data_IF_904834283934
#
_entry.id   IF_904834283934
#
_cell.length_a   1.000
_cell.length_b   1.000
_cell.length_c   1.000
_cell.angle_alpha   90.00
_cell.angle_beta   90.00
_cell.angle_gamma   90.00
#
_symmetry.space_group_name_H-M   'P 1'
#
loop_
_entity.id
_entity.type
_entity.pdbx_description
1 polymer ?
#
# COMPACT_ATOMS: atom_id res chain seq x y z
N UNK A 1 14.72 -5.71 -33.82
CA UNK A 1 13.96 -4.44 -33.80
C UNK A 1 15.38 -3.77 -32.77
N UNK A 2 15.89 -2.67 -33.13
CA UNK A 2 16.87 -1.80 -32.33
C UNK A 2 15.58 -0.97 -31.46
N UNK A 3 16.74 -1.40 -30.71
CA UNK A 3 16.15 -0.63 -28.96
C UNK A 3 16.21 1.14 -29.23
N UNK A 4 17.04 1.47 -30.23
CA UNK A 4 16.36 2.95 -30.51
C UNK A 4 15.51 3.61 -31.45
N UNK A 5 15.33 2.38 -32.24
CA UNK A 5 13.72 2.28 -33.25
C UNK A 5 12.75 2.64 -32.23
N UNK A 6 12.45 1.96 -31.38
CA UNK A 6 11.20 1.74 -29.91
C UNK A 6 11.54 2.97 -29.44
N UNK A 7 12.90 3.53 -28.49
CA UNK A 7 12.95 4.98 -28.09
C UNK A 7 12.16 5.88 -29.06
N UNK A 8 12.56 6.22 -30.32
CA UNK A 8 12.35 7.46 -31.02
C UNK A 8 11.09 7.60 -31.36
N UNK A 9 10.28 6.33 -31.47
CA UNK A 9 9.06 5.64 -31.66
C UNK A 9 7.92 5.81 -30.60
N UNK A 10 8.18 6.20 -29.41
CA UNK A 10 7.71 6.06 -28.04
C UNK A 10 7.86 7.94 -28.00
N UNK A 11 8.58 7.96 -28.27
CA UNK A 11 8.77 10.03 -28.05
C UNK A 11 7.98 10.72 -29.30
N UNK A 12 8.15 10.36 -30.40
CA UNK A 12 6.85 10.72 -31.74
C UNK A 12 5.43 10.23 -30.97
N UNK A 13 5.04 9.48 -30.13
CA UNK A 13 3.94 9.36 -29.31
C UNK A 13 3.77 10.17 -27.67
N UNK A 14 4.96 10.79 -27.17
CA UNK A 14 4.90 11.27 -26.05
C UNK A 14 4.78 10.58 -25.03
N UNK A 15 5.48 9.79 -25.18
CA UNK A 15 6.22 8.46 -24.44
C UNK A 15 7.77 9.02 -24.02
N UNK A 16 8.20 9.12 -23.21
CA UNK A 16 9.53 9.13 -23.05
C UNK A 16 10.20 7.92 -23.52
N UNK A 17 11.55 8.07 -24.10
CA UNK A 17 12.41 7.30 -24.74
C UNK A 17 13.56 6.22 -24.21
N UNK A 18 13.55 6.91 -22.85
CA UNK A 18 14.05 6.06 -21.94
C UNK A 18 13.58 6.95 -20.43
N UNK A 19 14.68 6.70 -19.56
CA UNK A 19 14.61 7.00 -18.12
C UNK A 19 15.40 8.49 -18.01
N UNK A 20 14.87 9.50 -17.04
CA UNK A 20 15.21 10.54 -16.27
C UNK A 20 16.23 10.71 -15.94
N UNK A 21 17.58 10.14 -16.25
CA UNK A 21 18.53 10.48 -16.13
C UNK A 21 18.97 11.87 -15.30
N UNK A 22 18.70 12.76 -16.28
CA UNK A 22 18.79 14.02 -15.71
C UNK A 22 17.81 14.83 -14.53
N UNK A 23 17.21 13.48 -13.51
CA UNK A 23 16.68 13.83 -12.23
C UNK A 23 15.78 15.27 -11.77
N UNK A 24 14.95 15.24 -12.78
CA UNK A 24 14.04 16.37 -13.08
C UNK A 24 13.23 16.33 -11.67
N UNK A 25 13.18 17.59 -10.91
CA UNK A 25 12.38 18.10 -9.81
C UNK A 25 10.74 17.91 -10.10
N UNK A 26 9.97 16.98 -9.74
CA UNK A 26 8.54 16.54 -10.25
C UNK A 26 7.70 18.29 -9.53
N UNK A 27 7.26 18.37 -10.36
CA UNK A 27 5.78 19.47 -9.70
C UNK A 27 4.80 19.21 -8.92
N UNK A 28 4.53 17.78 -8.80
CA UNK A 28 3.07 16.95 -8.08
C UNK A 28 4.02 16.94 -6.36
N UNK A 29 2.73 17.28 -5.59
CA UNK A 29 2.86 16.95 -4.22
C UNK A 29 1.47 16.66 -3.45
N UNK A 30 1.71 16.00 -2.54
CA UNK A 30 0.29 15.97 -1.75
C UNK A 30 -0.26 17.37 -1.00
N UNK A 31 -1.31 17.06 -0.37
CA UNK A 31 -2.37 18.17 0.02
C UNK A 31 -1.10 19.14 1.51
N UNK A 32 -0.64 18.02 1.91
CA UNK A 32 0.20 18.42 2.88
C UNK A 32 1.54 19.13 2.71
N UNK A 33 1.81 19.36 0.76
CA UNK A 33 3.18 19.79 0.81
C UNK A 33 4.54 18.50 0.47
N UNK A 34 3.88 17.11 1.18
CA UNK A 34 5.39 15.98 0.78
C UNK A 34 5.08 15.95 -0.58
N UNK A 35 6.46 15.58 -1.04
CA UNK A 35 7.00 14.80 -2.57
C UNK A 35 6.66 13.48 -2.30
N UNK A 36 6.69 12.75 -1.24
CA UNK A 36 5.96 11.08 -1.39
C UNK A 36 5.81 10.67 -0.19
N UNK A 37 5.22 9.81 -0.11
CA UNK A 37 4.47 8.88 1.03
C UNK A 37 5.44 7.65 1.43
N UNK A 38 5.31 7.16 2.55
CA UNK A 38 6.00 5.90 2.85
C UNK A 38 4.62 5.23 3.45
N UNK A 39 4.62 3.67 2.63
CA UNK A 39 3.91 2.71 2.68
C UNK A 39 4.27 1.36 3.24
N UNK A 40 3.69 0.42 4.27
CA UNK A 40 4.17 -0.69 4.91
C UNK A 40 2.82 -1.62 4.30
N UNK A 41 3.34 -2.80 3.67
CA UNK A 41 2.19 -3.55 2.71
C UNK A 41 2.51 -4.99 4.03
N UNK A 42 1.67 -5.47 4.00
CA UNK A 42 1.66 -7.07 5.29
C UNK A 42 1.22 -6.96 6.27
N UNK A 43 0.62 -5.67 6.79
CA UNK A 43 0.20 -5.49 8.53
C UNK A 43 -1.09 -6.19 8.98
N UNK A 44 -0.95 -7.43 8.97
CA UNK A 44 -1.83 -8.42 9.32
C UNK A 44 -2.43 -8.54 10.83
N UNK A 45 -2.02 -8.30 11.94
CA UNK A 45 -2.12 -7.68 13.10
C UNK A 45 -2.46 -6.78 14.18
N UNK A 46 -3.20 -6.44 14.94
CA UNK A 46 -2.95 -5.36 16.08
C UNK A 46 -1.08 -5.65 16.65
N UNK A 47 -0.55 -6.66 16.98
CA UNK A 47 0.89 -6.49 17.67
C UNK A 47 1.43 -6.16 16.59
N UNK A 48 1.31 -6.29 15.42
CA UNK A 48 2.10 -6.31 14.25
C UNK A 48 2.29 -4.55 13.65
N UNK A 49 1.15 -4.06 14.05
CA UNK A 49 1.08 -2.42 13.36
C UNK A 49 1.10 -1.96 14.82
N UNK A 50 1.61 -2.37 16.18
CA UNK A 50 2.07 -1.86 17.58
C UNK A 50 4.02 -1.76 16.78
N UNK A 51 4.35 -3.07 16.35
CA UNK A 51 5.36 -2.78 16.27
C UNK A 51 5.86 -2.09 15.58
N UNK A 52 5.37 -1.81 13.94
CA UNK A 52 5.90 -0.93 12.80
C UNK A 52 5.41 0.48 13.26
N UNK A 53 4.59 0.85 14.83
CA UNK A 53 4.26 2.47 15.28
C UNK A 53 5.78 2.31 15.95
N UNK A 54 5.61 1.08 16.93
CA UNK A 54 6.95 1.37 17.90
C UNK A 54 8.26 2.03 16.92
N UNK A 55 8.81 1.18 15.91
CA UNK A 55 9.70 1.18 15.20
C UNK A 55 9.77 2.34 14.40
N UNK A 56 8.81 2.86 13.75
CA UNK A 56 8.29 4.41 13.38
C UNK A 56 8.99 5.43 13.95
N UNK A 57 8.51 5.10 15.27
CA UNK A 57 8.67 6.25 16.50
C UNK A 57 10.40 6.28 16.90
N UNK A 58 10.73 4.98 16.99
CA UNK A 58 12.17 4.94 17.38
C UNK A 58 13.93 5.45 16.27
N UNK A 59 13.17 4.96 15.35
CA UNK A 59 14.08 5.66 14.00
C UNK A 59 13.71 6.88 13.55
N UNK A 60 12.26 7.63 13.55
CA UNK A 60 12.25 8.86 13.49
C UNK A 60 11.67 8.97 11.79
N UNK A 61 11.56 7.88 11.50
CA UNK A 61 10.68 7.49 9.95
C UNK A 61 9.15 7.64 9.89
N UNK A 62 9.12 8.66 9.26
CA UNK A 62 7.19 8.88 8.43
C UNK A 62 6.39 7.34 8.01
N UNK A 63 5.82 6.62 8.78
CA UNK A 63 5.22 5.77 7.80
C UNK A 63 3.45 6.52 7.67
N UNK A 64 2.87 6.41 6.30
CA UNK A 64 1.77 7.45 5.96
C UNK A 64 0.42 6.28 6.22
N UNK A 65 1.09 4.97 5.72
CA UNK A 65 -0.15 3.84 5.24
C UNK A 65 0.16 3.15 5.26
N UNK A 66 -0.69 1.86 6.01
CA UNK A 66 -0.50 0.50 5.44
C UNK A 66 -1.15 -0.19 5.09
N UNK A 67 -0.91 -1.11 4.63
CA UNK A 67 -1.93 -2.40 3.59
C UNK A 67 -1.74 -3.49 4.65
N UNK A 68 -3.00 -4.02 5.04
CA UNK A 68 -3.48 -4.91 6.43
C UNK A 68 -4.64 -5.66 5.85
N UNK A 69 -4.79 -6.86 6.63
CA UNK A 69 -5.24 -8.02 7.21
C UNK A 69 -5.37 -8.41 5.67
N UNK A 70 -4.35 -8.59 4.53
CA UNK A 70 -4.27 -9.22 3.12
C UNK A 70 -4.95 -10.59 3.23
N UNK A 71 -4.92 -11.01 4.05
CA UNK A 71 -4.91 -12.67 4.57
C UNK A 71 -6.43 -12.79 4.68
N UNK A 72 -7.49 -11.03 5.05
CA UNK A 72 -8.52 -11.14 4.96
C UNK A 72 -9.32 -10.49 6.37
N UNK A 73 -9.87 -9.09 6.80
CA UNK A 73 -10.08 -8.74 7.89
C UNK A 73 -11.28 -9.54 8.80
N UNK A 74 -12.08 -10.70 7.85
CA UNK A 74 -12.86 -11.11 8.37
C UNK A 74 -12.45 -12.62 9.41
N UNK A 75 -10.48 -12.84 9.77
CA UNK A 75 -9.84 -13.76 9.93
C UNK A 75 -9.53 -12.87 11.64
N UNK A 76 -9.92 -11.78 11.70
CA UNK A 76 -9.58 -11.04 13.03
C UNK A 76 -10.34 -10.85 13.62
N UNK A 77 -11.29 -10.59 14.98
CA UNK A 77 -12.44 -10.66 16.02
C UNK A 77 -12.38 -8.89 16.08
N UNK A 78 -14.01 -8.62 16.36
CA UNK A 78 -14.61 -7.53 16.49
C UNK A 78 -13.69 -7.04 17.37
N UNK A 79 -12.88 -7.40 18.54
CA UNK A 79 -12.12 -6.67 19.52
C UNK A 79 -10.78 -6.25 18.41
N UNK A 80 -9.76 -7.41 18.09
CA UNK A 80 -8.86 -7.27 17.29
C UNK A 80 -9.17 -6.27 16.11
N UNK A 81 -9.79 -5.97 15.39
CA UNK A 81 -10.44 -5.16 14.48
C UNK A 81 -10.46 -3.32 15.46
N UNK A 82 -11.24 -3.73 16.52
CA UNK A 82 -11.10 -2.15 17.29
C UNK A 82 -10.09 -1.42 17.53
N UNK A 83 -9.09 -2.35 18.54
CA UNK A 83 -7.90 -2.47 18.78
C UNK A 83 -7.07 -1.34 17.32
N UNK A 84 -6.87 -2.27 16.51
CA UNK A 84 -6.25 -1.98 14.78
C UNK A 84 -6.56 -0.76 14.83
N UNK A 85 -8.26 -0.49 14.21
CA UNK A 85 -8.64 1.01 14.15
C UNK A 85 -8.18 1.88 15.38
N UNK A 86 -8.10 2.01 16.32
CA UNK A 86 -7.84 2.60 17.18
C UNK A 86 -6.30 3.28 17.25
N UNK A 87 -5.45 2.31 17.31
CA UNK A 87 -3.76 2.02 17.26
C UNK A 87 -3.74 3.10 16.31
N UNK A 88 -4.25 2.38 14.92
CA UNK A 88 -3.81 3.16 13.67
C UNK A 88 -4.32 4.87 13.95
N UNK A 89 -5.58 4.83 14.77
CA UNK A 89 -5.97 6.43 14.70
C UNK A 89 -4.92 7.33 15.58
N UNK A 90 -4.74 6.70 16.55
CA UNK A 90 -3.59 7.19 17.38
C UNK A 90 -2.03 8.10 16.46
N UNK A 91 -2.29 6.78 16.04
CA UNK A 91 -0.71 7.06 14.97
C UNK A 91 -0.89 7.87 13.85
N UNK A 92 -2.15 8.26 13.55
CA UNK A 92 -2.19 9.00 12.21
C UNK A 92 -1.90 8.39 11.10
N UNK A 93 -2.25 7.15 10.69
CA UNK A 93 -1.88 6.43 9.71
C UNK A 93 -3.18 6.41 8.72
N UNK A 94 -2.93 6.28 7.37
CA UNK A 94 -4.07 5.63 6.69
C UNK A 94 -4.21 4.13 6.68
N UNK A 95 -4.64 3.60 6.47
CA UNK A 95 -5.43 2.02 6.61
C UNK A 95 -5.99 1.51 5.53
N UNK A 96 -5.46 0.83 4.70
CA UNK A 96 -6.13 -0.02 3.20
C UNK A 96 -6.29 -1.18 3.66
N UNK A 97 -7.79 -1.50 4.31
CA UNK A 97 -7.61 -2.70 4.58
C UNK A 97 -8.52 -4.09 3.84
N UNK A 98 -8.03 -5.33 3.65
CA UNK A 98 -8.19 -6.28 2.88
C UNK A 98 -9.73 -7.00 3.63
N UNK A 99 -11.13 -6.78 3.39
CA UNK A 99 -12.11 -7.24 3.78
C UNK A 99 -12.44 -8.99 4.21
N UNK A 100 -12.04 -9.26 3.55
CA UNK A 100 -12.06 -10.95 3.29
C UNK A 100 -10.25 -11.69 2.95
N UNK A 101 -10.92 -12.77 2.61
CA UNK A 101 -9.19 -13.88 2.46
C UNK A 101 -9.29 -13.84 1.08
N UNK A 102 -9.93 -13.31 -0.04
CA UNK A 102 -9.90 -13.20 -0.87
C UNK A 102 -10.55 -12.41 -1.82
N UNK A 103 -10.12 -12.59 -3.23
CA UNK A 103 -10.85 -12.09 -4.32
C UNK A 103 -11.77 -12.87 -5.49
N UNK A 104 -12.75 -11.75 -5.63
CA UNK A 104 -14.16 -12.68 -6.31
C UNK A 104 -13.48 -13.17 -7.93
N UNK A 105 -12.26 -12.64 -7.76
CA UNK A 105 -12.21 -13.07 -9.28
C UNK A 105 -11.04 -14.96 -9.02
N UNK A 106 -10.53 -15.42 -7.73
CA UNK A 106 -10.22 -17.14 -7.54
C UNK A 106 -10.72 -17.31 -8.13
N UNK A 107 -10.83 -18.86 -8.49
CA UNK A 107 -11.68 -19.67 -9.50
C UNK A 107 -11.50 -20.73 -8.37
N UNK A 108 -11.20 -20.78 -7.04
CA UNK A 108 -12.11 -21.34 -6.18
C UNK A 108 -13.63 -21.43 -5.29
N UNK A 109 -13.93 -22.60 -5.56
CA UNK A 109 -15.54 -22.58 -4.83
C UNK A 109 -15.52 -22.60 -3.80
N UNK A 110 -15.31 -21.77 -2.80
CA UNK A 110 -15.15 -22.09 -0.81
C UNK A 110 -16.02 -20.57 -0.98
N UNK A 111 -15.53 -19.31 -2.03
CA UNK A 111 -16.46 -18.31 -1.85
C UNK A 111 -18.12 -18.43 -1.97
N UNK A 112 -18.36 -19.45 -2.56
CA UNK A 112 -19.92 -19.46 -2.63
C UNK A 112 -20.49 -20.94 -1.78
N UNK A 113 -19.61 -21.09 -1.03
CA UNK A 113 -20.20 -22.03 0.19
C UNK A 113 -20.60 -21.41 1.30
N UNK A 114 -21.42 -21.97 2.30
CA UNK A 114 -22.00 -21.53 3.17
C UNK A 114 -20.73 -20.89 4.82
N UNK A 115 -19.29 -21.91 4.21
CA UNK A 115 -18.52 -21.60 5.19
C UNK A 115 -17.64 -21.04 4.51
N UNK A 116 -17.46 -20.25 4.18
CA UNK A 116 -16.46 -19.22 3.01
C UNK A 116 -16.18 -19.56 2.18
#
# INVERSE_FOLDING_TARGET
MELRNVASLMEKHGIPGGDAHDLPTSGQRFSDGAWYRMEISGVERPEVLEAVIDEMEKRKVPIHRVISAVMGATLLDRKELKDFAQAAAQAQLEVILTPGPRAAWDIGRQPVTPEG
#
